data_IF_607850861532
#
_entry.id   IF_607850861532
#
_cell.length_a   1.000
_cell.length_b   1.000
_cell.length_c   1.000
_cell.angle_alpha   90.00
_cell.angle_beta   90.00
_cell.angle_gamma   90.00
#
_symmetry.space_group_name_H-M   'P 1'
#
loop_
_entity.id
_entity.type
_entity.pdbx_description
1 polymer ?
#
# COMPACT_ATOMS: atom_id res chain seq x y z
N UNK A 1 -0.58 10.50 -23.18
CA UNK A 1 -1.53 10.10 -21.94
C UNK A 1 -3.40 10.47 -21.94
N UNK A 2 -3.94 9.52 -21.99
CA UNK A 2 -5.61 9.79 -21.98
C UNK A 2 -5.97 10.78 -20.89
N UNK A 3 -6.78 11.58 -21.07
CA UNK A 3 -7.67 11.99 -20.29
C UNK A 3 -7.73 11.59 -19.14
N UNK A 4 -8.54 10.76 -19.34
CA UNK A 4 -8.77 9.56 -17.78
C UNK A 4 -7.73 9.21 -17.20
N UNK A 5 -6.33 9.17 -18.28
CA UNK A 5 -5.15 8.31 -16.74
C UNK A 5 -4.87 9.57 -16.69
N UNK A 6 -4.99 10.82 -16.80
CA UNK A 6 -4.08 12.44 -16.28
C UNK A 6 -5.23 12.26 -15.16
N UNK A 7 -6.76 12.13 -14.78
CA UNK A 7 -7.75 12.43 -13.79
C UNK A 7 -7.37 11.41 -13.06
N UNK A 8 -7.16 10.07 -13.20
CA UNK A 8 -6.51 8.78 -12.48
C UNK A 8 -6.00 9.41 -11.48
N UNK A 9 -4.06 9.86 -11.81
CA UNK A 9 -2.98 10.17 -11.25
C UNK A 9 -3.41 11.22 -10.45
N UNK A 10 -4.01 12.29 -10.74
CA UNK A 10 -4.38 13.33 -9.54
C UNK A 10 -5.18 12.81 -8.92
N UNK A 11 -6.20 12.54 -9.22
CA UNK A 11 -7.30 11.87 -7.70
C UNK A 11 -6.59 11.18 -6.92
N UNK A 12 -5.65 10.11 -7.09
CA UNK A 12 -4.95 9.57 -6.48
C UNK A 12 -3.91 9.85 -5.54
N UNK A 13 -3.04 10.68 -6.19
CA UNK A 13 -1.79 11.97 -5.43
C UNK A 13 -3.07 12.39 -4.55
N UNK A 14 -4.49 12.98 -4.87
CA UNK A 14 -4.71 14.36 -3.73
C UNK A 14 -5.61 13.45 -2.76
N UNK A 15 -6.00 11.93 -3.06
CA UNK A 15 -6.80 11.60 -2.12
C UNK A 15 -6.01 10.83 -0.99
N UNK A 16 -4.39 10.30 -1.58
CA UNK A 16 -3.14 10.33 -0.78
C UNK A 16 -2.90 11.11 0.34
N UNK A 17 -2.96 12.56 -0.70
CA UNK A 17 -2.74 13.83 0.44
C UNK A 17 -3.57 13.70 1.77
N UNK A 18 -5.19 14.18 0.99
CA UNK A 18 -5.63 13.81 2.35
C UNK A 18 -5.58 13.03 3.25
N UNK A 19 -5.16 11.50 3.06
CA UNK A 19 -5.11 10.33 4.20
C UNK A 19 -3.89 10.98 5.07
N UNK A 20 -2.90 11.27 3.93
CA UNK A 20 -1.31 11.78 4.77
C UNK A 20 -2.07 12.65 5.92
N UNK A 21 -2.74 13.83 5.53
CA UNK A 21 -3.26 14.93 6.36
C UNK A 21 -4.37 14.75 7.27
N UNK A 22 -4.90 13.65 7.21
CA UNK A 22 -5.76 13.23 8.45
C UNK A 22 -4.96 12.15 9.88
N UNK A 23 -3.68 11.53 9.05
CA UNK A 23 -3.44 11.21 10.51
C UNK A 23 -2.42 12.43 11.37
N UNK A 24 -3.03 11.86 12.41
CA UNK A 24 -2.66 12.73 13.36
C UNK A 24 -1.32 11.54 14.13
N UNK A 25 -0.35 12.09 13.29
CA UNK A 25 1.06 11.93 13.83
C UNK A 25 2.00 12.57 13.14
N UNK A 26 3.40 12.03 13.25
CA UNK A 26 4.27 12.48 13.00
C UNK A 26 4.31 12.45 11.30
N UNK A 27 5.61 13.76 11.06
CA UNK A 27 5.35 13.58 9.17
C UNK A 27 5.99 12.47 8.51
N UNK A 28 7.09 11.40 9.33
CA UNK A 28 7.10 10.57 9.12
C UNK A 28 5.85 9.57 9.15
N UNK A 29 5.04 9.62 9.65
CA UNK A 29 3.56 8.94 9.59
C UNK A 29 2.80 9.20 8.28
N UNK A 30 2.69 10.29 8.52
CA UNK A 30 2.07 11.27 7.34
C UNK A 30 2.22 10.80 5.72
N UNK A 31 3.57 10.67 5.93
CA UNK A 31 4.28 10.21 4.75
C UNK A 31 4.16 8.98 4.00
N UNK A 32 4.63 7.67 5.38
CA UNK A 32 3.81 6.66 5.25
C UNK A 32 2.90 6.38 5.02
N UNK A 33 1.87 7.13 5.49
CA UNK A 33 0.44 7.21 4.97
C UNK A 33 -0.13 7.87 3.98
N UNK A 34 0.71 7.94 3.07
CA UNK A 34 0.60 8.91 1.65
C UNK A 34 1.08 7.79 0.62
N UNK A 35 2.17 6.66 0.62
CA UNK A 35 2.40 6.25 0.10
C UNK A 35 1.63 4.94 0.11
N UNK A 36 1.38 4.33 1.46
CA UNK A 36 0.20 3.09 1.88
C UNK A 36 -0.94 3.69 0.84
N UNK A 37 -1.66 4.78 0.92
CA UNK A 37 -2.87 4.49 0.13
C UNK A 37 -2.16 4.98 -1.43
N UNK A 38 -1.14 5.10 -1.53
CA UNK A 38 -0.84 5.50 -3.12
C UNK A 38 -0.67 4.11 -3.66
N UNK A 39 0.34 3.16 -2.88
CA UNK A 39 0.33 1.28 -3.29
C UNK A 39 -0.63 1.01 -3.36
N UNK A 40 -1.61 1.67 -2.79
CA UNK A 40 -2.83 0.36 -2.82
C UNK A 40 -3.95 0.66 -3.81
N UNK A 41 -3.83 2.09 -4.33
CA UNK A 41 -4.86 2.24 -5.46
C UNK A 41 -4.25 1.45 -6.81
N UNK A 42 -2.76 1.60 -6.47
CA UNK A 42 -2.30 0.67 -7.63
C UNK A 42 -2.24 -0.64 -7.77
N UNK A 43 -2.09 -0.91 -6.34
CA UNK A 43 -2.42 -2.55 -6.10
C UNK A 43 -3.92 -3.28 -6.79
N UNK A 44 -4.84 -2.44 -6.39
CA UNK A 44 -6.69 -2.56 -6.74
C UNK A 44 -6.41 -2.77 -8.07
N UNK A 45 -5.47 -1.39 -8.78
CA UNK A 45 -6.18 -1.52 -10.30
C UNK A 45 -5.08 -2.75 -10.67
N UNK A 46 -3.80 -3.15 -10.14
CA UNK A 46 -3.19 -4.60 -10.77
C UNK A 46 -4.29 -6.20 -10.41
N UNK A 47 -4.68 -5.97 -9.27
CA UNK A 47 -5.77 -6.90 -8.84
C UNK A 47 -6.96 -7.47 -9.81
N UNK A 48 -7.20 -6.15 -10.58
CA UNK A 48 -8.73 -5.82 -10.95
C UNK A 48 -8.16 -6.05 -12.71
N UNK A 49 -6.85 -5.81 -12.93
CA UNK A 49 -6.28 -6.21 -14.11
C UNK A 49 -6.30 -7.73 -14.80
N UNK A 50 -5.48 -8.52 -13.32
CA UNK A 50 -5.44 -9.77 -13.17
C UNK A 50 -6.92 -10.39 -13.79
N UNK A 51 -7.89 -9.90 -12.38
CA UNK A 51 -8.72 -10.64 -12.41
C UNK A 51 -9.38 -10.44 -13.98
N UNK A 52 -9.37 -9.59 -14.45
CA UNK A 52 -9.94 -9.36 -15.80
C UNK A 52 -8.94 -9.43 -17.10
N UNK A 53 -8.18 -10.57 -16.59
CA UNK A 53 -7.24 -11.19 -17.67
C UNK A 53 -6.17 -10.28 -18.58
N UNK A 54 -6.13 -8.89 -18.26
CA UNK A 54 -5.71 -7.70 -18.63
C UNK A 54 -4.06 -7.37 -18.31
N UNK A 55 -3.39 -7.25 -19.11
CA UNK A 55 -1.61 -6.95 -19.36
C UNK A 55 -2.22 -5.02 -18.55
N UNK A 56 -2.26 -4.53 -17.42
CA UNK A 56 -2.59 -3.01 -17.40
C UNK A 56 -1.21 -2.52 -16.79
N UNK A 57 -0.40 -3.35 -16.09
CA UNK A 57 1.50 -3.25 -15.78
C UNK A 57 2.08 -4.19 -16.71
N UNK A 58 3.43 -3.13 -17.24
CA UNK A 58 4.60 -3.91 -17.50
C UNK A 58 5.15 -5.08 -16.36
N UNK A 59 5.51 -6.15 -16.44
CA UNK A 59 6.33 -7.21 -14.96
C UNK A 59 6.55 -6.26 -14.51
N UNK A 60 8.04 -5.70 -14.71
CA UNK A 60 8.88 -4.67 -13.81
C UNK A 60 8.01 -3.97 -12.39
N UNK A 61 6.73 -3.46 -13.11
CA UNK A 61 5.82 -2.24 -12.49
C UNK A 61 5.00 -2.96 -11.34
N UNK A 62 4.40 -4.31 -11.96
CA UNK A 62 3.61 -5.51 -11.42
C UNK A 62 4.53 -6.04 -10.22
N UNK A 63 5.66 -6.52 -10.35
CA UNK A 63 6.67 -6.46 -9.55
C UNK A 63 6.60 -5.94 -8.33
N UNK A 64 7.29 -4.41 -8.75
CA UNK A 64 7.17 -3.24 -7.91
C UNK A 64 6.25 -3.38 -6.73
N UNK A 65 4.86 -2.67 -7.43
CA UNK A 65 3.79 -2.57 -6.85
C UNK A 65 3.10 -3.71 -5.49
N UNK A 66 3.57 -4.77 -5.96
CA UNK A 66 3.30 -6.28 -5.53
C UNK A 66 4.09 -6.37 -4.21
N UNK A 67 5.36 -5.86 -4.17
CA UNK A 67 6.10 -5.90 -3.45
C UNK A 67 6.31 -4.81 -2.27
N UNK A 68 6.19 -3.44 -3.19
CA UNK A 68 5.81 -2.38 -2.05
C UNK A 68 4.97 -2.19 -1.08
N UNK A 69 3.40 -3.24 -1.35
CA UNK A 69 2.61 -3.09 -0.51
C UNK A 69 2.66 -3.94 0.95
N UNK A 70 3.47 -5.10 1.18
CA UNK A 70 3.89 -5.85 2.41
C UNK A 70 5.45 -5.19 3.16
N UNK A 71 6.22 -4.64 2.05
CA UNK A 71 7.26 -3.59 2.60
C UNK A 71 6.75 -2.26 3.49
N UNK A 72 5.78 -2.07 2.93
CA UNK A 72 5.13 -0.99 3.34
C UNK A 72 4.43 -1.44 5.26
N UNK A 73 3.42 -2.35 4.60
CA UNK A 73 3.30 -2.95 5.96
C UNK A 73 3.87 -3.59 7.49
N UNK A 74 5.11 -3.75 6.73
CA UNK A 74 6.45 -3.41 7.77
C UNK A 74 6.88 -2.68 8.20
N UNK A 75 7.31 -1.38 7.67
CA UNK A 75 7.71 -0.33 7.84
C UNK A 75 6.95 0.30 8.66
N UNK A 76 5.80 0.41 8.30
CA UNK A 76 4.64 1.57 9.11
C UNK A 76 4.55 0.88 10.87
N UNK A 77 4.75 -0.11 10.92
CA UNK A 77 4.62 -0.83 12.35
C UNK A 77 6.07 -0.97 13.18
N UNK A 78 7.09 -1.07 12.60
CA UNK A 78 8.52 -0.62 12.87
C UNK A 78 8.90 0.57 12.97
N UNK A 79 8.30 1.24 12.47
CA UNK A 79 8.54 3.28 12.78
C UNK A 79 7.68 3.39 13.95
N UNK A 80 6.12 2.92 13.98
CA UNK A 80 4.85 3.19 15.18
C UNK A 80 6.13 2.44 16.58
N UNK A 81 6.68 1.36 16.60
CA UNK A 81 7.19 0.47 17.80
C UNK A 81 8.01 1.27 18.31
N UNK A 82 9.01 2.11 17.14
CA UNK A 82 10.35 2.70 17.70
C UNK A 82 9.81 4.02 18.28
N UNK A 83 8.62 4.67 17.48
CA UNK A 83 8.03 6.47 17.90
C UNK A 83 7.53 6.30 19.11
N UNK A 84 7.24 5.47 19.40
CA UNK A 84 6.26 5.12 20.47
C UNK A 84 6.68 4.17 21.53
N UNK A 85 7.72 3.93 21.72
CA UNK A 85 8.61 2.90 22.20
C UNK A 85 7.97 3.08 23.98
N UNK A 86 7.25 4.13 24.14
CA UNK A 86 7.65 4.23 25.79
C UNK A 86 6.04 4.11 26.40
N UNK A 87 5.17 3.60 24.65
CA UNK A 87 3.57 3.21 25.09
C UNK A 87 3.24 1.91 25.01
N UNK A 88 2.82 1.27 26.51
CA UNK A 88 2.30 -0.39 25.41
C UNK A 88 1.02 -0.18 24.18
N UNK A 89 1.64 -1.07 23.88
CA UNK A 89 1.14 -0.96 22.42
C UNK A 89 0.27 -2.04 22.53
N UNK A 90 -1.69 -1.83 22.39
CA UNK A 90 -2.67 -3.13 22.25
C UNK A 90 -2.18 -3.83 21.61
N UNK A 91 -2.59 -5.07 22.28
CA UNK A 91 -2.69 -6.49 21.35
C UNK A 91 -3.47 -6.87 20.07
N UNK A 92 -4.20 -6.25 20.14
CA UNK A 92 -5.36 -6.16 18.95
C UNK A 92 -4.41 -5.17 17.52
N UNK A 93 -3.77 -4.72 18.29
CA UNK A 93 -2.92 -3.62 16.96
C UNK A 93 -1.88 -4.54 16.39
N UNK A 94 -0.72 -5.43 17.23
CA UNK A 94 -0.10 -6.60 16.70
C UNK A 94 -0.77 -7.46 16.13
N UNK A 95 -2.07 -7.98 16.45
CA UNK A 95 -2.64 -9.24 15.91
C UNK A 95 -3.12 -8.15 14.95
N UNK A 96 -3.58 -7.15 14.18
CA UNK A 96 -4.07 -6.78 13.07
C UNK A 96 -3.48 -6.59 11.86
N UNK A 97 -1.89 -6.29 12.38
CA UNK A 97 -0.83 -5.98 11.35
C UNK A 97 -0.54 -7.47 11.25
N UNK A 98 -0.29 -8.86 11.61
CA UNK A 98 -0.41 -9.89 11.32
C UNK A 98 -0.85 -10.12 10.03
N UNK A 99 -1.67 -9.73 10.87
CA UNK A 99 -3.19 -10.66 9.39
C UNK A 99 -3.09 -9.85 8.43
N UNK A 100 -2.58 -8.45 8.70
CA UNK A 100 -2.81 -7.76 7.32
C UNK A 100 -1.35 -8.15 6.55
N UNK A 101 -0.39 -8.64 6.98
CA UNK A 101 0.91 -8.97 6.40
C UNK A 101 1.25 -10.22 6.05
N UNK A 102 -0.10 -10.98 6.86
CA UNK A 102 -0.41 -12.25 5.86
C UNK A 102 -0.90 -12.14 4.66
N UNK A 103 -2.32 -11.92 4.62
CA UNK A 103 -2.87 -11.28 3.48
C UNK A 103 -2.19 -10.10 2.50
N UNK A 104 -1.16 -9.46 2.87
CA UNK A 104 0.00 -9.17 1.63
C UNK A 104 0.73 -9.58 1.08
N UNK A 105 0.95 -10.86 1.84
CA UNK A 105 1.62 -12.22 1.08
C UNK A 105 0.91 -12.71 0.24
N UNK A 106 -0.35 -12.97 0.62
CA UNK A 106 -1.74 -13.55 -0.40
C UNK A 106 -1.94 -12.66 -1.45
N UNK A 107 -1.79 -11.32 -1.79
CA UNK A 107 -1.82 -10.90 -2.65
C UNK A 107 -0.36 -10.40 -3.59
N UNK A 108 0.51 -11.16 -3.23
CA UNK A 108 1.93 -10.86 -3.99
C UNK A 108 1.87 -11.64 -4.34
N UNK A 109 1.80 -13.15 -3.62
CA UNK A 109 1.91 -14.03 -4.56
C UNK A 109 0.80 -14.74 -5.85
N UNK A 110 -0.52 -13.63 -5.69
CA UNK A 110 -1.26 -13.93 -6.46
C UNK A 110 -0.75 -13.14 -7.56
N UNK A 111 -0.26 -12.05 -7.53
CA UNK A 111 0.29 -10.74 -8.86
C UNK A 111 1.42 -11.33 -9.04
N UNK A 112 2.38 -12.51 -8.28
CA UNK A 112 3.75 -12.75 -9.04
C UNK A 112 3.34 -13.91 -10.10
N UNK A 113 2.26 -14.65 -9.82
CA UNK A 113 1.88 -15.63 -10.96
C UNK A 113 1.11 -15.28 -12.06
N UNK A 114 0.54 -14.00 -11.92
CA UNK A 114 0.15 -13.05 -13.05
C UNK A 114 1.52 -12.66 -13.74
N UNK A 115 2.76 -12.18 -13.22
CA UNK A 115 3.35 -11.69 -13.86
C UNK A 115 4.36 -13.03 -14.43
N UNK A 116 3.86 -13.99 -14.56
CA UNK A 116 5.36 -15.13 -15.27
C UNK A 116 4.08 -15.09 -16.72
#
# INVERSE_FOLDING_TARGET
MNRSGIIFIILSIFLSVTNALNINGTIIEQILGFFSQLVTFFLLIALFGAWKGKKLFHHNHLRLIAYSYPFLLLLVPIYQNFEYSEQEMPWSYIYMQILEFIFALFVLSTLEKESK
#
